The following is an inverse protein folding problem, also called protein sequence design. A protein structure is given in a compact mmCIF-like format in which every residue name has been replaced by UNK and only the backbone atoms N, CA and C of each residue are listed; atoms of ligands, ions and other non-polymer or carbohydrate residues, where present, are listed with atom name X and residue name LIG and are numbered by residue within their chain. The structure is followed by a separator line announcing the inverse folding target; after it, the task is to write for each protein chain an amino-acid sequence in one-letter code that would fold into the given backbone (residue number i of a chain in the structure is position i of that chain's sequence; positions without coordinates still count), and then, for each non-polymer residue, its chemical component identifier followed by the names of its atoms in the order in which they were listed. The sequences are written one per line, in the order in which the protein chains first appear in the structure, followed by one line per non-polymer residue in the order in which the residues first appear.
data_IF_261657808814
#
_entry.id   IF_261657808814
#
_cell.length_a   1.000
_cell.length_b   1.000
_cell.length_c   1.000
_cell.angle_alpha   90.00
_cell.angle_beta   90.00
_cell.angle_gamma   90.00
#
_symmetry.space_group_name_H-M   'P 1'
#
loop_
_entity.id
_entity.type
_entity.pdbx_description
1 polymer ?
#
# COMPACT_ATOMS: atom_id res chain seq x y z
N UNK A 1 -1.07 16.83 12.32
CA UNK A 1 0.62 16.36 11.81
C UNK A 1 -0.21 15.50 10.77
N UNK A 2 0.31 15.61 9.68
CA UNK A 2 0.60 14.76 8.83
C UNK A 2 1.73 14.08 8.57
N UNK A 3 1.60 13.00 9.13
CA UNK A 3 2.74 11.68 8.80
C UNK A 3 2.67 11.23 6.91
N UNK A 4 3.41 11.63 6.13
CA UNK A 4 3.13 11.07 4.97
C UNK A 4 3.65 12.67 4.65
N UNK A 5 4.83 12.57 4.08
CA UNK A 5 5.49 14.52 3.86
C UNK A 5 4.53 15.19 2.80
N UNK A 6 3.57 16.10 3.83
CA UNK A 6 3.14 17.63 3.41
C UNK A 6 3.66 18.43 2.51
N UNK A 7 3.84 18.33 1.71
CA UNK A 7 4.65 19.76 0.85
C UNK A 7 3.48 20.39 0.45
N UNK A 8 3.47 21.11 1.50
CA UNK A 8 2.35 22.78 0.94
C UNK A 8 3.38 23.93 0.22
N UNK A 9 3.50 23.98 -1.31
CA UNK A 9 3.95 24.66 -1.91
C UNK A 9 3.56 24.64 -3.36
N UNK A 10 3.54 25.65 -4.00
CA UNK A 10 2.93 26.02 -5.30
C UNK A 10 4.44 25.90 -6.48
N UNK A 11 5.73 25.26 -5.44
CA UNK A 11 6.81 24.48 -6.02
C UNK A 11 6.74 23.05 -6.08
N UNK A 12 5.66 22.24 -5.11
CA UNK A 12 6.02 21.06 -5.18
C UNK A 12 5.24 20.20 -6.03
N UNK A 13 5.64 19.95 -7.51
CA UNK A 13 4.60 19.21 -8.34
C UNK A 13 4.18 17.69 -7.64
N UNK A 14 3.09 17.74 -8.49
CA UNK A 14 2.04 16.89 -7.60
C UNK A 14 1.72 15.60 -6.49
N UNK A 15 1.72 16.36 -5.36
CA UNK A 15 1.74 15.65 -4.40
C UNK A 15 1.62 14.11 -4.12
N UNK A 16 1.14 13.47 -5.61
CA UNK A 16 0.84 12.11 -5.17
C UNK A 16 0.97 11.70 -7.14
N UNK A 17 2.01 11.74 -7.42
CA UNK A 17 2.25 11.48 -8.97
C UNK A 17 2.15 10.30 -8.92
N UNK A 18 0.78 9.27 -9.63
CA UNK A 18 1.16 8.08 -9.79
C UNK A 18 2.78 7.31 -10.56
N UNK A 19 2.54 6.35 -9.86
CA UNK A 19 3.95 5.18 -10.45
C UNK A 19 4.31 5.43 -12.00
N UNK A 20 2.88 4.63 -12.46
CA UNK A 20 3.43 5.07 -13.97
C UNK A 20 3.96 6.55 -14.69
N UNK A 21 2.85 7.59 -14.42
CA UNK A 21 3.73 8.88 -14.47
C UNK A 21 5.18 8.84 -14.21
N UNK A 22 5.63 8.55 -13.07
CA UNK A 22 7.14 8.50 -12.63
C UNK A 22 8.30 7.78 -13.92
N UNK A 23 7.50 7.19 -14.65
CA UNK A 23 8.23 6.67 -15.70
C UNK A 23 8.49 7.27 -16.81
N UNK A 24 7.68 8.02 -16.89
CA UNK A 24 7.79 8.55 -18.81
C UNK A 24 8.88 9.43 -18.32
N UNK A 25 9.09 9.95 -19.46
CA UNK A 25 10.38 11.08 -20.56
C UNK A 25 10.56 12.32 -19.39
N UNK A 26 11.25 13.25 -19.65
CA UNK A 26 10.98 14.02 -18.83
C UNK A 26 10.80 15.29 -19.46
N UNK A 27 10.59 15.41 -20.79
CA UNK A 27 10.26 16.17 -21.72
C UNK A 27 8.33 16.00 -21.86
N UNK A 28 8.17 14.80 -21.23
CA UNK A 28 6.71 14.34 -21.69
C UNK A 28 6.35 14.65 -19.71
N UNK A 29 6.96 14.63 -18.82
CA UNK A 29 6.51 15.25 -17.67
C UNK A 29 6.53 16.81 -17.62
N UNK A 30 7.33 17.24 -18.16
CA UNK A 30 7.08 18.56 -18.32
C UNK A 30 5.86 19.31 -18.89
N UNK A 31 5.63 18.51 -20.06
CA UNK A 31 4.58 19.16 -20.56
C UNK A 31 3.03 18.93 -20.63
N UNK A 32 3.13 18.22 -20.16
CA UNK A 32 2.06 17.16 -19.77
C UNK A 32 1.63 17.14 -18.18
N UNK A 33 2.59 17.53 -17.09
CA UNK A 33 2.35 16.92 -15.56
C UNK A 33 2.55 18.53 -15.32
N UNK A 34 3.68 19.63 -15.93
CA UNK A 34 4.34 20.61 -15.35
C UNK A 34 5.32 20.25 -14.48
N UNK A 35 5.51 19.39 -14.53
CA UNK A 35 7.11 18.67 -13.68
C UNK A 35 8.24 18.91 -14.46
N UNK A 36 8.94 19.33 -13.98
CA UNK A 36 10.30 20.31 -14.48
C UNK A 36 11.43 18.94 -13.36
N UNK A 37 11.53 17.95 -13.80
CA UNK A 37 12.60 16.79 -13.41
C UNK A 37 13.78 17.44 -13.49
N UNK A 38 14.54 18.67 -13.96
CA UNK A 38 15.80 19.04 -14.01
C UNK A 38 16.08 19.94 -12.82
N UNK A 39 14.81 20.54 -12.31
CA UNK A 39 14.96 21.73 -11.74
C UNK A 39 14.76 20.87 -9.98
N UNK A 40 14.72 19.91 -9.77
CA UNK A 40 14.68 18.86 -8.74
C UNK A 40 16.21 18.78 -8.36
N UNK A 41 16.54 18.18 -7.08
CA UNK A 41 17.43 17.71 -6.83
C UNK A 41 17.93 16.28 -7.19
N UNK A 42 19.21 15.78 -7.26
CA UNK A 42 19.70 14.92 -7.95
C UNK A 42 18.65 13.70 -7.36
N UNK A 43 19.10 13.64 -5.77
CA UNK A 43 18.64 12.47 -5.15
C UNK A 43 17.66 12.55 -5.16
N UNK A 44 16.50 13.08 -4.86
CA UNK A 44 14.85 13.33 -5.45
C UNK A 44 15.25 12.32 -6.86
N UNK A 45 15.31 13.56 -8.02
CA UNK A 45 15.07 12.65 -9.27
C UNK A 45 15.19 10.97 -9.08
N UNK A 46 16.36 10.33 -8.73
CA UNK A 46 16.14 9.05 -8.20
C UNK A 46 15.53 8.71 -7.59
N UNK A 47 15.15 8.85 -6.38
CA UNK A 47 14.09 8.01 -5.47
C UNK A 47 12.66 7.84 -5.84
N UNK A 48 12.17 9.07 -7.09
CA UNK A 48 11.17 8.87 -7.81
C UNK A 48 11.25 8.34 -9.17
N UNK A 49 12.71 7.92 -9.61
CA UNK A 49 12.73 7.04 -10.64
C UNK A 49 12.79 5.37 -10.52
N UNK A 50 13.11 5.53 -8.97
CA UNK A 50 13.49 4.11 -7.99
C UNK A 50 11.94 3.50 -7.78
N UNK A 51 11.31 4.59 -7.71
CA UNK A 51 9.59 4.42 -7.14
C UNK A 51 8.78 3.81 -8.21
N UNK A 52 9.06 4.42 -9.31
CA UNK A 52 8.74 4.51 -10.91
C UNK A 52 8.32 2.68 -11.07
N UNK A 53 6.51 2.39 -11.65
CA UNK A 53 6.24 1.40 -11.88
C UNK A 53 5.41 1.64 -13.37
N UNK A 54 5.26 0.35 -14.19
CA UNK A 54 4.34 1.06 -15.83
C UNK A 54 2.78 0.65 -15.11
N UNK A 55 2.67 0.99 -16.02
CA UNK A 55 0.94 1.12 -15.72
C UNK A 55 0.19 -0.61 -15.48
N UNK A 56 0.76 -1.23 -16.09
CA UNK A 56 0.19 -3.12 -15.86
C UNK A 56 0.44 -3.15 -14.57
N UNK A 57 1.20 -2.82 -14.17
CA UNK A 57 1.98 -3.23 -12.63
C UNK A 57 0.92 -2.48 -11.75
N UNK A 58 0.61 -1.28 -11.62
CA UNK A 58 -0.45 -0.77 -11.14
C UNK A 58 -1.75 -0.77 -11.17
N UNK A 59 -1.93 -1.33 -12.02
CA UNK A 59 -3.61 -2.31 -12.63
C UNK A 59 -3.68 -3.72 -11.99
N UNK A 60 -2.27 -4.79 -11.42
CA UNK A 60 -2.07 -5.90 -11.58
C UNK A 60 -2.27 -5.32 -9.56
N UNK A 61 -1.29 -4.27 -9.40
CA UNK A 61 -1.49 -3.92 -7.71
C UNK A 61 -2.70 -4.10 -7.49
N UNK A 62 -3.77 -3.21 -8.24
CA UNK A 62 -5.21 -2.71 -7.46
C UNK A 62 -5.73 -4.13 -7.53
N UNK A 63 -5.58 -4.66 -8.90
CA UNK A 63 -6.82 -6.07 -8.95
C UNK A 63 -6.29 -6.76 -7.27
N UNK A 64 -5.14 -7.16 -7.44
CA UNK A 64 -4.86 -8.22 -6.23
C UNK A 64 -5.29 -7.19 -4.54
N UNK A 65 -5.34 -5.76 -4.31
CA UNK A 65 -5.66 -5.61 -3.38
C UNK A 65 -7.15 -5.67 -3.37
N UNK A 66 -7.97 -5.37 -4.60
CA UNK A 66 -9.41 -5.69 -4.72
C UNK A 66 -9.89 -7.31 -3.89
N UNK A 67 -8.89 -7.70 -4.73
CA UNK A 67 -8.81 -9.15 -3.96
C UNK A 67 -8.99 -9.65 -2.91
N UNK A 68 -8.00 -8.79 -2.32
CA UNK A 68 -7.36 -9.22 -0.57
C UNK A 68 -8.99 -8.63 -0.13
N UNK A 69 -9.34 -7.38 -0.46
CA UNK A 69 -10.41 -6.02 0.26
C UNK A 69 -11.75 -7.93 0.31
N UNK A 70 -12.39 -8.30 -0.49
CA UNK A 70 -13.25 -9.13 -0.59
C UNK A 70 -13.54 -10.17 0.26
N UNK A 71 -11.64 -10.75 1.05
CA UNK A 71 -11.24 -11.66 1.50
C UNK A 71 -11.32 -11.14 3.26
N UNK A 72 -11.47 -9.97 3.76
CA UNK A 72 -11.31 -9.28 4.66
C UNK A 72 -13.02 -10.11 5.79
N UNK A 73 -12.11 -9.97 7.23
CA UNK A 73 -13.34 -10.33 7.94
C UNK A 73 -14.50 -9.69 7.92
N UNK A 74 -15.60 -10.24 7.48
CA UNK A 74 -17.08 -9.44 7.58
C UNK A 74 -16.88 -8.61 6.25
N UNK A 75 -16.26 -8.70 4.93
CA UNK A 75 -16.68 -8.45 3.73
C UNK A 75 -17.93 -8.86 3.03
N UNK A 76 -18.20 -8.04 2.51
CA UNK A 76 -19.43 -8.30 1.51
C UNK A 76 -18.95 -9.09 0.43
N UNK A 77 -20.07 -9.71 -0.21
CA UNK A 77 -19.93 -11.35 -1.17
C UNK A 77 -19.65 -10.06 -1.94
N UNK A 78 -18.94 -10.08 -3.12
CA UNK A 78 -18.34 -9.52 -4.64
C UNK A 78 -19.71 -10.30 -6.07
N UNK A 79 -20.20 -9.36 -6.49
CA UNK A 79 -21.06 -9.97 -7.82
C UNK A 79 -20.43 -10.83 -8.23
N UNK A 80 -21.26 -11.67 -9.14
CA UNK A 80 -20.21 -12.77 -10.04
C UNK A 80 -19.43 -12.23 -10.90
N UNK A 81 -19.66 -11.24 -11.25
CA UNK A 81 -18.76 -11.00 -12.57
C UNK A 81 -17.41 -10.72 -11.74
N UNK A 82 -17.36 -9.32 -10.69
CA UNK A 82 -16.16 -9.34 -9.97
C UNK A 82 -15.24 -10.91 -9.41
N UNK A 83 -16.45 -11.71 -8.74
CA UNK A 83 -15.47 -12.65 -8.18
C UNK A 83 -15.11 -13.52 -9.11
N UNK A 84 -15.39 -13.78 -10.40
CA UNK A 84 -15.04 -15.01 -11.29
C UNK A 84 -13.49 -14.05 -11.86
N UNK A 85 -13.54 -12.87 -12.47
CA UNK A 85 -12.37 -12.39 -12.73
C UNK A 85 -11.49 -11.91 -12.06
N UNK A 86 -11.75 -11.67 -10.86
CA UNK A 86 -9.94 -11.78 -9.90
C UNK A 86 -9.52 -13.20 -9.20
N UNK A 87 -10.93 -14.13 -9.12
CA UNK A 87 -10.13 -15.45 -9.04
C UNK A 87 -9.64 -16.00 -10.42
N UNK A 88 -9.75 -15.84 -11.69
CA UNK A 88 -8.89 -16.02 -12.69
C UNK A 88 -7.38 -15.69 -12.67
N UNK A 89 -7.28 -14.44 -12.18
CA UNK A 89 -5.63 -14.33 -11.73
C UNK A 89 -5.07 -14.47 -10.28
N UNK A 90 -5.99 -14.80 -9.32
CA UNK A 90 -5.36 -15.04 -7.85
C UNK A 90 -6.07 -16.13 -7.10
N UNK A 91 -6.57 -17.48 -7.97
CA UNK A 91 -7.32 -18.47 -7.41
C UNK A 91 -8.59 -18.12 -6.59
N UNK A 92 -9.38 -18.73 -5.84
CA UNK A 92 -10.25 -19.03 -5.16
C UNK A 92 -10.27 -17.95 -3.66
N UNK A 93 -11.70 -17.49 -3.83
CA UNK A 93 -11.18 -16.60 -2.58
C UNK A 93 -11.74 -17.48 -1.26
N UNK A 94 -11.41 -16.94 -0.40
CA UNK A 94 -11.52 -17.58 1.21
C UNK A 94 -12.02 -16.48 1.86
N UNK A 95 -13.23 -16.54 2.21
CA UNK A 95 -14.06 -15.20 3.39
C UNK A 95 -13.33 -15.23 4.18
N UNK A 96 -12.56 -13.85 5.03
CA UNK A 96 -11.61 -13.94 6.76
C UNK A 96 -10.43 -14.00 6.28
N UNK A 97 -9.78 -14.94 5.35
CA UNK A 97 -8.44 -15.13 4.94
C UNK A 97 -7.67 -13.92 4.78
N UNK A 98 -7.98 -12.94 4.22
CA UNK A 98 -7.14 -11.54 4.53
C UNK A 98 -6.45 -10.89 5.66
N UNK A 99 -5.74 -11.05 6.15
CA UNK A 99 -4.54 -11.00 7.38
C UNK A 99 -4.03 -9.67 7.43
N UNK A 100 -3.23 -8.76 8.43
CA UNK A 100 -2.09 -8.18 7.90
C UNK A 100 -0.67 -8.93 7.51
N UNK A 101 -0.26 -8.00 7.26
CA UNK A 101 1.28 -8.62 5.93
C UNK A 101 2.27 -8.61 7.25
N UNK A 102 1.77 -7.50 8.61
CA UNK A 102 3.01 -7.24 9.22
C UNK A 102 2.57 -8.21 10.46
N UNK A 103 2.05 -8.25 11.19
CA UNK A 103 1.44 -9.08 12.39
C UNK A 103 0.24 -10.21 11.75
N UNK A 104 0.17 -10.22 10.87
CA UNK A 104 -0.69 -11.94 10.47
C UNK A 104 -1.29 -11.90 11.70
N UNK A 105 -2.37 -11.14 11.85
CA UNK A 105 -3.51 -11.32 12.92
C UNK A 105 -4.86 -10.94 11.35
N UNK A 106 -6.05 -11.25 11.75
CA UNK A 106 -7.11 -10.97 10.85
C UNK A 106 -7.17 -9.75 10.50
N UNK A 107 -7.45 -8.92 9.03
CA UNK A 107 -8.03 -7.84 8.90
C UNK A 107 -9.66 -7.82 8.93
N UNK A 108 -10.37 -6.92 9.34
CA UNK A 108 -11.84 -6.61 9.48
C UNK A 108 -12.30 -5.79 8.40
N UNK A 109 -13.23 -6.24 7.92
CA UNK A 109 -13.86 -4.51 6.46
C UNK A 109 -13.95 -3.29 7.73
N UNK A 110 -14.54 -3.21 8.85
CA UNK A 110 -14.59 -2.27 9.66
C UNK A 110 -13.17 -1.49 10.10
N UNK A 111 -12.40 -1.45 9.57
CA UNK A 111 -11.02 -0.66 9.85
C UNK A 111 -11.18 0.09 8.37
N UNK A 112 -11.61 -0.54 7.19
CA UNK A 112 -12.47 0.66 6.11
C UNK A 112 -12.80 1.97 6.73
N UNK A 113 -14.29 1.85 7.39
CA UNK A 113 -14.88 2.45 7.92
C UNK A 113 -14.51 3.60 9.02
N UNK A 114 -13.43 3.21 9.60
CA UNK A 114 -12.41 3.70 11.03
C UNK A 114 -11.89 4.66 10.11
N UNK A 115 -10.81 5.01 8.54
CA UNK A 115 -10.26 5.55 8.36
C UNK A 115 -10.89 6.62 7.73
N UNK A 116 -10.11 7.87 8.22
CA UNK A 116 -10.61 9.12 8.28
C UNK A 116 -8.83 9.81 7.55
N UNK A 117 -9.57 10.97 7.00
CA UNK A 117 -8.56 11.95 6.58
C UNK A 117 -7.47 11.94 7.84
N UNK A 118 -5.78 11.74 7.40
CA UNK A 118 -5.03 12.43 8.45
C UNK A 118 -5.04 10.79 9.61
N UNK A 119 -5.91 9.85 9.50
CA UNK A 119 -5.80 8.79 10.61
C UNK A 119 -6.57 7.42 9.72
N UNK A 120 -5.72 6.45 9.20
CA UNK A 120 -5.82 5.50 9.03
C UNK A 120 -6.35 4.20 10.15
N UNK A 121 -6.58 3.07 10.26
CA UNK A 121 -6.51 1.94 10.82
C UNK A 121 -5.88 0.68 10.27
N UNK A 122 -6.68 0.99 8.60
CA UNK A 122 -5.88 0.01 8.18
C UNK A 122 -5.24 0.61 6.57
N UNK A 123 -3.78 0.25 6.33
CA UNK A 123 -3.04 0.36 4.85
C UNK A 123 -2.76 -0.19 3.91
N UNK A 124 -2.18 0.52 2.90
CA UNK A 124 -1.93 -0.63 1.57
C UNK A 124 -0.51 -0.52 2.28
N UNK A 125 0.17 -1.87 2.43
CA UNK A 125 1.68 -2.11 2.50
C UNK A 125 1.97 -2.78 1.40
N UNK A 126 3.49 -2.63 1.48
CA UNK A 126 4.53 -3.33 0.75
C UNK A 126 5.37 -4.05 1.60
N UNK A 127 5.56 -5.58 1.39
CA UNK A 127 6.76 -6.02 1.49
C UNK A 127 7.89 -5.55 1.69
N UNK A 128 8.31 -5.14 0.22
CA UNK A 128 9.66 -4.21 -0.43
C UNK A 128 8.78 -3.11 -1.17
N UNK A 129 9.31 -2.02 -0.04
CA UNK A 129 9.04 -0.91 -0.68
C UNK A 129 9.27 -0.43 -2.27
N UNK A 130 10.30 -0.97 -3.03
CA UNK A 130 10.56 -0.34 -4.31
C UNK A 130 10.32 -1.28 -5.07
N UNK A 131 9.44 -2.54 -4.69
CA UNK A 131 8.80 -3.71 -5.64
C UNK A 131 7.42 -3.15 -5.62
N UNK A 132 6.89 -3.07 -7.22
CA UNK A 132 5.30 -2.92 -7.06
C UNK A 132 4.43 -3.74 -7.95
N UNK A 133 4.23 -4.69 -7.81
CA UNK A 133 3.57 -6.14 -8.16
C UNK A 133 2.47 -6.48 -7.35
N UNK A 134 1.79 -6.89 -7.65
CA UNK A 134 0.60 -8.21 -7.11
C UNK A 134 1.38 -8.81 -6.16
N UNK A 135 2.20 -9.62 -6.00
CA UNK A 135 2.82 -10.78 -4.80
C UNK A 135 3.71 -9.78 -3.86
N UNK A 136 3.75 -8.55 -4.25
CA UNK A 136 4.85 -7.69 -2.98
C UNK A 136 3.07 -6.51 -2.47
N UNK A 137 2.61 -6.60 -2.47
CA UNK A 137 1.20 -5.97 -1.79
C UNK A 137 0.42 -6.63 -1.27
N UNK A 138 -0.16 -6.24 0.63
CA UNK A 138 -1.37 -6.31 0.74
C UNK A 138 -1.68 -5.03 1.93
N UNK A 139 -2.60 -5.45 2.78
CA UNK A 139 -2.94 -4.59 3.82
C UNK A 139 -2.43 -5.27 5.37
N UNK A 140 -2.36 -3.90 5.96
CA UNK A 140 -1.63 -3.98 7.32
C UNK A 140 -2.47 -2.63 8.29
N UNK A 141 -2.44 -3.66 9.49
CA UNK A 141 -3.02 -2.65 10.73
C UNK A 141 -1.91 -1.43 10.68
N UNK A 142 -2.62 -0.14 10.93
CA UNK A 142 -1.97 1.40 10.67
C UNK A 142 -0.76 1.15 11.87
N UNK A 143 -1.13 1.19 12.94
CA UNK A 143 0.10 0.62 13.98
C UNK A 143 1.25 -0.33 13.70
N UNK A 144 0.62 -1.23 12.74
CA UNK A 144 2.40 -2.10 12.49
C UNK A 144 2.72 -1.58 11.41
N UNK A 145 2.06 -0.96 10.28
CA UNK A 145 2.74 -0.42 8.75
C UNK A 145 3.82 1.11 9.42
N UNK A 146 3.37 1.41 10.72
CA UNK A 146 4.09 2.72 10.97
C UNK A 146 4.96 2.36 12.25
N UNK A 147 6.22 1.99 12.62
CA UNK A 147 7.25 1.97 13.64
C UNK A 147 6.98 3.52 14.32
N UNK A 148 6.44 4.13 14.75
CA UNK A 148 6.38 5.29 15.30
C UNK A 148 4.79 4.99 15.95
N UNK A 149 5.13 4.63 17.31
CA UNK A 149 4.04 4.09 18.03
C UNK A 149 4.61 4.49 19.50
N UNK A 150 3.58 4.46 20.71
CA UNK A 150 3.13 4.42 21.73
C UNK A 150 3.67 3.72 22.61
N UNK A 151 4.61 2.58 22.25
CA UNK A 151 4.61 1.00 22.93
C UNK A 151 6.37 1.55 23.40
N UNK A 152 6.35 0.97 24.94
CA UNK A 152 7.67 0.95 25.38
C UNK A 152 8.71 -0.01 24.49
N UNK A 153 9.59 -0.32 24.98
CA UNK A 153 10.87 -0.89 24.29
C UNK A 153 10.42 -2.34 24.65
N UNK A 154 10.04 -2.72 25.90
CA UNK A 154 9.50 -3.73 26.52
C UNK A 154 8.46 -4.44 25.62
N UNK A 155 7.06 -3.75 25.58
CA UNK A 155 6.00 -3.86 24.81
C UNK A 155 5.98 -4.05 23.27
N UNK A 156 7.07 -3.53 22.84
CA UNK A 156 7.66 -3.71 21.18
C UNK A 156 8.41 -5.05 21.41
N UNK A 157 9.22 -5.46 22.34
CA UNK A 157 9.56 -6.76 21.78
C UNK A 157 9.08 -7.93 22.36
N UNK A 158 7.67 -7.84 23.09
CA UNK A 158 6.54 -8.87 22.98
C UNK A 158 5.80 -8.94 21.79
N UNK A 159 5.59 -8.07 21.50
CA UNK A 159 4.79 -7.58 20.58
C UNK A 159 5.59 -8.58 18.91
N UNK A 160 7.23 -8.46 19.01
CA UNK A 160 7.77 -9.27 17.81
C UNK A 160 7.81 -10.29 18.63
N UNK A 161 7.77 -11.29 19.05
CA UNK A 161 7.88 -12.43 19.44
C UNK A 161 6.69 -13.06 19.42
N UNK A 162 5.09 -12.04 19.89
CA UNK A 162 3.95 -12.98 18.99
C UNK A 162 4.21 -12.72 17.47
N UNK A 163 4.71 -11.98 17.14
CA UNK A 163 4.68 -12.28 15.64
C UNK A 163 4.92 -13.05 14.84
N UNK A 164 6.47 -13.27 15.50
CA UNK A 164 7.14 -14.22 15.26
C UNK A 164 6.73 -16.15 15.37
N UNK A 165 5.96 -15.91 16.47
CA UNK A 165 5.19 -17.22 17.29
C UNK A 165 3.83 -17.44 16.07
N UNK A 166 3.42 -16.57 15.45
CA UNK A 166 1.91 -16.25 14.82
C UNK A 166 2.94 -16.88 13.35
N UNK A 167 4.00 -16.59 12.79
CA UNK A 167 4.66 -17.00 12.00
C UNK A 167 5.09 -18.10 11.76
N UNK A 168 5.29 -19.05 13.07
CA UNK A 168 6.01 -20.36 12.94
C UNK A 168 4.78 -20.90 13.08
N UNK A 169 3.58 -20.65 12.87
CA UNK A 169 2.00 -21.63 13.06
C UNK A 169 1.07 -22.03 11.92
N UNK A 170 2.12 -20.82 10.94
CA UNK A 170 1.14 -21.07 9.45
C UNK A 170 2.16 -21.83 8.66
#
# INVERSE_FOLDING_TARGET
MTTGAAWKSSQAGPNRMPRYVAILDDDILLEKFNLDMQSLPEITRLKIREKAADYDSCIDVARKLTWLAYQLHGAPIPDSFTKNYLEEFFGPMVAGSTNCEICKLPLTIDLFSENRVGKAAVETAHKTPRLHNAENVGFAHRFCNVAQGNKSLDEFYLWMEEVLTRVKML
#
